data_IF_946995105858
#
_entry.id   IF_946995105858
#
_cell.length_a   1.000
_cell.length_b   1.000
_cell.length_c   1.000
_cell.angle_alpha   90.00
_cell.angle_beta   90.00
_cell.angle_gamma   90.00
#
_symmetry.space_group_name_H-M   'P 1'
#
loop_
_entity.id
_entity.type
_entity.pdbx_description
1 polymer ?
#
# COMPACT_ATOMS: atom_id res chain seq x y z
N UNK A 1 5.41 -18.85 -3.16
CA UNK A 1 6.24 -18.10 -1.81
C UNK A 1 6.91 -16.65 -2.53
N UNK A 2 6.94 -16.89 -3.70
CA UNK A 2 7.52 -15.44 -4.46
C UNK A 2 6.69 -14.00 -4.12
N UNK A 3 5.29 -14.60 -4.85
CA UNK A 3 4.18 -13.44 -5.07
C UNK A 3 4.28 -12.63 -3.30
N UNK A 4 4.32 -14.00 -2.71
CA UNK A 4 3.41 -13.41 -1.02
C UNK A 4 5.26 -12.70 -0.61
N UNK A 5 6.29 -13.17 -1.23
CA UNK A 5 7.69 -12.11 -0.60
C UNK A 5 7.19 -10.78 -1.68
N UNK A 6 7.34 -10.81 -2.30
CA UNK A 6 7.21 -9.63 -3.19
C UNK A 6 5.80 -8.61 -2.52
N UNK A 7 4.77 -8.82 -2.09
CA UNK A 7 3.96 -7.77 -1.69
C UNK A 7 4.09 -7.40 -0.21
N UNK A 8 4.72 -8.36 0.45
CA UNK A 8 5.53 -7.80 1.95
C UNK A 8 6.64 -7.37 2.12
N UNK A 9 7.17 -7.54 0.79
CA UNK A 9 8.42 -6.37 0.61
C UNK A 9 8.30 -5.30 1.19
N UNK A 10 7.34 -4.65 0.47
CA UNK A 10 7.22 -3.05 0.63
C UNK A 10 7.18 -2.42 1.99
N UNK A 11 6.53 -3.30 2.91
CA UNK A 11 6.35 -2.52 4.19
C UNK A 11 7.42 -3.03 4.73
N UNK A 12 8.30 -4.12 4.88
CA UNK A 12 9.39 -4.38 5.73
C UNK A 12 10.86 -4.67 5.24
N UNK A 13 10.83 -3.98 3.93
CA UNK A 13 12.28 -4.78 3.03
C UNK A 13 13.12 -3.50 3.52
N UNK A 14 12.84 -2.44 3.12
CA UNK A 14 13.97 -1.12 3.63
C UNK A 14 14.34 -1.29 5.25
N UNK A 15 13.51 -1.48 6.51
CA UNK A 15 13.65 -2.12 7.81
C UNK A 15 14.63 -2.95 7.63
N UNK A 16 13.90 -4.01 7.20
CA UNK A 16 15.46 -5.27 7.14
C UNK A 16 16.95 -4.72 6.76
N UNK A 17 16.82 -4.46 5.32
CA UNK A 17 18.16 -3.90 4.75
C UNK A 17 18.84 -2.45 5.44
N UNK A 18 17.78 -1.79 6.37
CA UNK A 18 18.89 -0.79 6.79
C UNK A 18 19.24 -1.67 8.35
N UNK A 19 18.47 -2.67 8.81
CA UNK A 19 19.57 -3.18 10.32
C UNK A 19 20.56 -4.17 9.35
N UNK A 20 20.82 -4.98 8.71
CA UNK A 20 21.81 -5.18 7.75
C UNK A 20 23.15 -4.19 7.66
N UNK A 21 22.53 -3.20 7.22
CA UNK A 21 23.52 -1.80 6.49
C UNK A 21 23.95 -1.27 8.05
N UNK A 22 23.36 -0.99 8.98
CA UNK A 22 23.85 0.04 9.94
C UNK A 22 23.46 -0.72 11.38
N UNK A 23 23.46 -2.25 11.08
CA UNK A 23 23.04 -2.80 12.71
C UNK A 23 22.80 -2.18 13.48
N UNK A 24 24.01 -2.63 14.76
CA UNK A 24 23.53 -1.46 15.98
C UNK A 24 23.47 -0.25 16.72
N UNK A 25 23.87 0.74 15.29
CA UNK A 25 23.64 1.97 15.36
C UNK A 25 22.55 2.46 15.13
N UNK A 26 21.94 1.51 14.61
CA UNK A 26 20.59 2.13 14.56
C UNK A 26 19.43 2.81 15.63
N UNK A 27 19.01 3.75 15.14
CA UNK A 27 17.78 3.98 16.17
C UNK A 27 16.11 3.66 15.98
N UNK A 28 16.64 2.32 16.36
CA UNK A 28 15.44 1.49 16.31
C UNK A 28 13.97 2.10 16.59
N UNK A 29 14.47 2.76 18.09
CA UNK A 29 12.85 3.90 18.43
C UNK A 29 12.40 4.69 17.60
N UNK A 30 13.22 5.74 16.80
CA UNK A 30 12.59 6.34 15.87
C UNK A 30 12.45 5.98 14.90
N UNK A 31 12.40 4.75 14.36
CA UNK A 31 12.16 3.97 13.26
C UNK A 31 10.77 3.23 13.34
N UNK A 32 10.88 2.75 14.28
CA UNK A 32 9.85 2.01 15.12
C UNK A 32 8.54 3.24 15.23
N UNK A 33 8.90 4.18 15.86
CA UNK A 33 7.62 5.00 16.50
C UNK A 33 7.38 5.62 14.65
N UNK A 34 8.23 6.21 13.99
CA UNK A 34 7.87 6.45 12.60
C UNK A 34 6.85 5.44 11.62
N UNK A 35 7.28 4.35 11.83
CA UNK A 35 6.45 3.42 11.14
C UNK A 35 4.70 2.90 11.39
N UNK A 36 4.73 3.11 13.06
CA UNK A 36 3.52 3.02 13.38
C UNK A 36 2.32 3.20 12.85
N UNK A 37 2.12 4.49 12.34
CA UNK A 37 1.08 5.31 11.71
C UNK A 37 0.51 4.53 10.55
N UNK A 38 2.13 3.65 9.84
CA UNK A 38 1.37 3.09 8.90
C UNK A 38 1.06 1.56 8.99
N UNK A 39 1.68 1.07 10.27
CA UNK A 39 1.27 -0.30 10.74
C UNK A 39 -0.41 -0.48 10.92
N UNK A 40 -0.69 1.14 11.96
CA UNK A 40 -1.77 1.05 12.42
C UNK A 40 -2.92 0.86 11.06
N UNK A 41 -2.86 1.82 10.60
CA UNK A 41 -3.92 2.26 9.47
C UNK A 41 -3.81 0.72 7.89
N UNK A 42 -2.64 -0.07 7.74
CA UNK A 42 -2.59 -0.87 7.28
C UNK A 42 -3.20 -2.17 8.15
N UNK A 43 -3.27 -2.16 9.14
CA UNK A 43 -4.35 -3.30 10.24
C UNK A 43 -5.49 -2.83 10.27
N UNK A 44 -5.64 -1.38 10.22
CA UNK A 44 -7.16 -1.09 10.17
C UNK A 44 -7.61 -1.34 8.87
N UNK A 45 -7.28 -1.72 7.54
CA UNK A 45 -7.83 -1.51 6.43
C UNK A 45 -7.93 -3.49 6.13
N UNK A 46 -7.36 -4.28 7.10
CA UNK A 46 -7.72 -5.54 6.60
C UNK A 46 -9.35 -6.04 8.01
N UNK A 47 -8.82 -5.36 8.87
CA UNK A 47 -9.85 -5.96 10.03
C UNK A 47 -11.09 -5.27 9.98
N UNK A 48 -10.90 -3.65 9.61
CA UNK A 48 -12.26 -3.11 9.55
C UNK A 48 -12.80 -2.79 7.86
N UNK A 49 -11.98 -2.82 6.89
CA UNK A 49 -12.64 -2.12 5.67
C UNK A 49 -12.62 -3.81 4.45
N UNK A 50 -11.74 -4.24 4.36
CA UNK A 50 -11.56 -5.55 3.37
C UNK A 50 -12.94 -6.42 3.66
N UNK A 51 -12.98 -6.86 4.85
CA UNK A 51 -14.64 -7.51 5.27
C UNK A 51 -15.61 -6.84 4.27
N UNK A 52 -15.69 -5.22 4.04
CA UNK A 52 -17.21 -4.86 3.90
C UNK A 52 -16.69 -4.88 2.30
N UNK A 53 -15.64 -4.85 1.56
CA UNK A 53 -15.10 -5.18 0.14
C UNK A 53 -15.43 -6.61 -0.29
N UNK A 54 -15.12 -7.58 0.49
CA UNK A 54 -15.49 -8.39 0.14
C UNK A 54 -16.85 -8.96 0.24
N UNK A 55 -17.52 -8.92 1.05
CA UNK A 55 -18.93 -8.56 0.77
C UNK A 55 -19.82 -7.98 -0.12
N UNK A 56 -18.74 -6.95 -0.81
CA UNK A 56 -19.51 -5.94 -1.80
C UNK A 56 -19.37 -6.74 -3.55
N UNK A 57 -17.93 -7.51 -3.14
CA UNK A 57 -17.44 -8.72 -4.19
C UNK A 57 -18.23 -9.65 -4.22
N UNK A 58 -18.97 -10.22 -3.39
CA UNK A 58 -19.34 -11.43 -3.39
C UNK A 58 -21.03 -11.24 -3.75
N UNK A 59 -21.72 -9.84 -3.33
CA UNK A 59 -22.98 -9.61 -3.68
C UNK A 59 -22.90 -9.26 -5.31
N UNK A 60 -22.06 -8.30 -5.81
CA UNK A 60 -21.80 -8.62 -7.12
C UNK A 60 -21.86 -9.62 -8.15
N UNK A 61 -20.69 -10.75 -7.85
CA UNK A 61 -20.77 -12.00 -8.57
C UNK A 61 -22.05 -13.14 -7.93
N UNK A 62 -22.72 -12.43 -6.64
CA UNK A 62 -24.28 -13.52 -6.82
C UNK A 62 -25.25 -12.56 -8.00
N UNK A 63 -25.61 -11.14 -8.41
CA UNK A 63 -25.83 -10.44 -9.41
C UNK A 63 -25.69 -11.01 -10.53
N UNK A 64 -24.61 -11.11 -11.15
CA UNK A 64 -24.02 -11.52 -12.44
C UNK A 64 -24.80 -12.93 -12.93
N UNK A 65 -25.03 -14.03 -11.97
CA UNK A 65 -25.83 -14.69 -11.90
C UNK A 65 -27.18 -14.72 -12.40
N UNK A 66 -28.01 -13.80 -12.12
CA UNK A 66 -29.43 -13.89 -12.44
C UNK A 66 -29.91 -12.64 -12.09
N UNK A 67 -29.40 -11.04 -11.75
CA UNK A 67 -29.89 -9.93 -11.72
C UNK A 67 -29.84 -9.18 -13.40
N UNK A 68 -31.01 -8.63 -13.66
CA UNK A 68 -30.95 -7.62 -14.81
C UNK A 68 -29.51 -7.10 -14.56
N UNK A 69 -29.57 -6.20 -15.63
CA UNK A 69 -28.10 -5.37 -16.20
C UNK A 69 -27.97 -4.28 -15.47
N UNK A 70 -29.21 -3.43 -15.61
CA UNK A 70 -29.29 -2.29 -14.92
C UNK A 70 -28.67 -2.97 -13.42
N UNK A 71 -29.27 -3.54 -12.38
CA UNK A 71 -29.05 -4.00 -11.03
C UNK A 71 -27.76 -4.45 -11.19
N UNK A 72 -26.96 -4.62 -12.28
CA UNK A 72 -25.31 -5.51 -12.04
C UNK A 72 -24.49 -3.98 -11.99
N UNK A 73 -24.98 -3.04 -12.88
CA UNK A 73 -24.39 -2.13 -13.15
C UNK A 73 -23.93 -1.14 -11.74
N UNK A 74 -25.29 -1.30 -11.11
CA UNK A 74 -25.41 -0.60 -9.74
C UNK A 74 -25.14 -1.45 -8.56
N UNK A 75 -24.74 -1.97 -8.41
CA UNK A 75 -23.55 -2.98 -7.90
C UNK A 75 -22.52 -3.38 -7.93
N UNK A 76 -22.10 -3.01 -9.07
CA UNK A 76 -20.61 -2.19 -9.51
C UNK A 76 -20.41 -1.15 -9.22
N UNK A 77 -21.24 -0.35 -9.57
CA UNK A 77 -21.20 0.99 -8.32
C UNK A 77 -20.76 1.29 -7.28
N UNK A 78 -21.80 0.34 -6.74
CA UNK A 78 -21.27 0.02 -5.43
C UNK A 78 -20.23 -0.64 -4.55
N UNK A 79 -19.86 -1.78 -5.33
CA UNK A 79 -18.27 -2.13 -5.36
C UNK A 79 -17.15 -1.17 -5.64
N UNK A 80 -17.21 -0.35 -6.42
CA UNK A 80 -16.36 0.65 -6.62
C UNK A 80 -16.04 1.76 -5.58
N UNK A 81 -17.23 2.48 -5.25
CA UNK A 81 -17.27 3.31 -4.49
C UNK A 81 -16.75 2.66 -2.48
N UNK A 82 -17.46 1.28 -2.29
CA UNK A 82 -16.86 0.85 -1.22
C UNK A 82 -15.18 0.46 -1.58
N UNK A 83 -14.26 -0.22 -2.17
CA UNK A 83 -12.71 0.42 -2.62
C UNK A 83 -12.55 1.60 -2.29
N UNK A 84 -13.13 2.49 -2.96
CA UNK A 84 -12.32 4.00 -3.30
C UNK A 84 -12.58 4.40 -1.56
N UNK A 85 -13.49 4.32 -0.68
CA UNK A 85 -14.02 4.57 0.40
C UNK A 85 -12.74 3.83 1.58
N UNK A 86 -12.60 2.53 1.35
CA UNK A 86 -11.81 2.04 1.63
C UNK A 86 -10.62 2.67 2.32
N UNK A 87 -9.50 2.74 0.83
CA UNK A 87 -8.75 2.99 0.29
C UNK A 87 -8.31 4.69 0.82
N UNK A 88 -9.45 5.33 0.55
CA UNK A 88 -9.21 6.70 1.39
C UNK A 88 -9.35 7.26 2.59
N UNK A 89 -10.19 6.06 3.30
CA UNK A 89 -10.30 6.43 4.72
C UNK A 89 -8.78 5.44 5.31
N UNK A 90 -8.18 4.52 4.68
CA UNK A 90 -6.55 3.99 5.39
C UNK A 90 -5.70 4.90 5.13
N UNK A 91 -6.06 5.65 3.73
CA UNK A 91 -4.60 6.90 3.51
C UNK A 91 -5.09 7.99 4.51
N UNK A 92 -6.34 8.32 5.09
CA UNK A 92 -6.61 9.24 6.11
C UNK A 92 -5.65 8.83 7.24
N UNK A 93 -6.32 7.67 7.90
CA UNK A 93 -5.61 7.48 8.91
C UNK A 93 -4.14 7.37 9.03
N UNK A 94 -3.85 6.51 8.15
CA UNK A 94 -2.07 6.75 8.27
C UNK A 94 -1.49 8.27 8.10
N UNK A 95 -2.21 9.09 7.42
CA UNK A 95 -2.01 10.52 7.22
C UNK A 95 -1.61 11.24 8.64
N UNK A 96 -3.30 11.38 9.09
CA UNK A 96 -3.34 11.85 10.28
C UNK A 96 -2.42 11.38 11.71
N UNK A 97 -2.36 10.02 11.66
CA UNK A 97 -1.41 9.33 12.73
C UNK A 97 -0.20 9.55 12.35
N UNK A 98 0.64 10.31 11.51
CA UNK A 98 2.01 10.73 11.25
C UNK A 98 1.96 12.35 11.73
N UNK A 99 0.90 12.72 12.26
CA UNK A 99 1.03 14.41 12.77
C UNK A 99 0.98 14.22 14.27
N UNK A 100 0.36 12.88 15.39
CA UNK A 100 1.18 13.00 16.57
C UNK A 100 2.29 12.39 17.07
N UNK A 101 2.61 10.93 15.57
CA UNK A 101 4.20 10.80 15.57
C UNK A 101 5.22 11.69 15.13
N UNK A 102 5.18 12.49 14.60
CA UNK A 102 6.02 13.52 14.31
C UNK A 102 5.97 14.60 15.34
N UNK A 103 5.03 15.09 16.55
CA UNK A 103 4.85 15.72 17.53
C UNK A 103 6.34 14.73 18.60
N UNK A 104 5.94 13.74 18.89
CA UNK A 104 6.27 12.73 19.72
C UNK A 104 7.69 12.39 19.41
N UNK A 105 8.47 12.50 18.15
CA UNK A 105 9.67 12.27 17.21
C UNK A 105 10.54 13.91 17.60
N UNK A 106 10.00 14.51 17.65
CA UNK A 106 10.67 15.89 17.83
C UNK A 106 10.80 16.15 18.89
N UNK A 107 10.02 16.00 19.91
CA UNK A 107 9.63 16.19 21.47
C UNK A 107 10.77 15.15 22.44
N UNK A 108 10.72 13.75 22.12
CA UNK A 108 11.68 12.73 22.38
C UNK A 108 12.24 12.67 21.89
N UNK A 109 12.87 12.72 20.99
CA UNK A 109 14.06 12.27 20.10
C UNK A 109 14.10 13.22 19.21
N UNK A 110 14.62 14.61 19.67
CA UNK A 110 15.32 15.54 18.84
C UNK A 110 16.67 15.52 17.97
N UNK A 111 17.32 15.11 18.38
CA UNK A 111 18.86 14.54 17.12
C UNK A 111 18.50 13.41 16.28
N UNK A 112 17.12 12.55 16.73
CA UNK A 112 16.75 11.65 15.42
C UNK A 112 15.86 12.46 14.39
N UNK A 113 14.88 14.00 14.73
CA UNK A 113 13.76 14.24 14.33
C UNK A 113 14.03 14.15 12.48
N UNK A 114 15.07 14.63 11.93
CA UNK A 114 15.12 14.87 10.56
C UNK A 114 15.11 13.67 9.85
N UNK A 115 15.47 12.54 10.67
CA UNK A 115 16.13 11.17 9.77
C UNK A 115 14.49 10.45 10.32
N UNK A 116 13.79 10.40 11.37
CA UNK A 116 12.66 9.69 11.44
C UNK A 116 11.65 10.60 10.68
N UNK A 117 11.66 11.55 10.19
CA UNK A 117 10.57 11.92 10.07
C UNK A 117 10.85 11.91 8.03
N UNK A 118 11.76 11.37 7.60
CA UNK A 118 12.04 11.02 6.67
C UNK A 118 11.45 9.67 6.54
N UNK A 119 11.78 8.60 7.73
CA UNK A 119 11.19 7.17 7.66
C UNK A 119 9.67 7.11 7.88
N UNK A 120 9.17 8.22 8.33
CA UNK A 120 7.65 8.31 8.51
C UNK A 120 6.77 8.73 7.63
N UNK A 121 7.89 10.07 6.66
CA UNK A 121 7.30 10.23 5.21
C UNK A 121 7.22 8.96 4.66
N UNK A 122 8.43 7.93 4.05
CA UNK A 122 8.16 6.76 3.23
C UNK A 122 7.58 5.88 3.73
N UNK A 123 7.09 5.26 5.07
CA UNK A 123 6.63 4.54 5.65
C UNK A 123 4.86 4.43 5.20
N UNK A 124 4.69 6.05 5.20
CA UNK A 124 2.99 6.00 4.47
C UNK A 124 3.35 5.78 3.17
N UNK A 125 4.09 6.23 2.56
CA UNK A 125 4.28 5.75 1.03
C UNK A 125 4.21 4.56 0.63
N UNK A 126 5.13 3.46 1.33
CA UNK A 126 5.08 1.69 1.39
C UNK A 126 3.47 1.26 1.86
N UNK A 127 3.38 1.84 2.87
CA UNK A 127 1.45 1.56 3.48
C UNK A 127 0.86 1.87 1.97
N UNK A 128 1.18 2.95 1.07
CA UNK A 128 0.01 3.36 0.24
C UNK A 128 0.07 2.22 -1.06
N UNK A 129 1.46 2.41 -1.15
CA UNK A 129 1.78 1.44 -2.53
C UNK A 129 1.34 -0.10 -1.76
N UNK A 130 1.32 -0.73 -1.32
CA UNK A 130 1.25 -1.94 -0.52
C UNK A 130 -0.12 -2.29 -0.54
N UNK A 131 -1.02 -1.15 0.07
CA UNK A 131 -2.55 -1.26 -0.28
C UNK A 131 -3.13 -1.14 -2.03
N UNK A 132 -2.58 -0.50 -2.55
CA UNK A 132 -2.71 -0.36 -4.01
C UNK A 132 -2.28 -1.62 -4.75
N UNK A 133 -1.50 -2.41 -4.52
CA UNK A 133 -0.70 -3.24 -4.72
C UNK A 133 -1.55 -4.48 -4.63
N UNK A 134 -1.89 -4.44 -2.82
CA UNK A 134 -2.75 -5.69 -2.96
C UNK A 134 -4.27 -5.07 -3.75
N UNK A 135 -4.86 -4.16 -4.12
CA UNK A 135 -6.28 -4.20 -4.44
C UNK A 135 -5.80 -4.73 -5.95
N UNK A 136 -4.61 -4.44 -6.50
CA UNK A 136 -4.33 -4.71 -8.20
C UNK A 136 -4.06 -6.24 -8.25
N UNK A 137 -3.57 -6.85 -7.33
CA UNK A 137 -3.43 -8.36 -6.78
C UNK A 137 -5.00 -9.03 -6.79
N UNK A 138 -5.47 -8.39 -6.23
CA UNK A 138 -7.39 -9.13 -5.12
C UNK A 138 -7.93 -9.07 -6.44
N UNK A 139 -7.34 -8.10 -7.64
CA UNK A 139 -8.73 -8.06 -8.82
C UNK A 139 -7.75 -9.01 -9.96
N UNK A 140 -6.85 -9.19 -9.92
CA UNK A 140 -6.52 -10.46 -10.73
C UNK A 140 -5.06 -9.57 -11.44
N UNK A 141 -4.70 -8.66 -11.27
CA UNK A 141 -4.13 -7.85 -12.03
C UNK A 141 -2.28 -8.23 -11.50
N UNK A 142 -2.26 -9.18 -11.29
CA UNK A 142 -0.94 -9.99 -10.46
C UNK A 142 0.75 -9.24 -10.90
N UNK A 143 0.79 -9.78 -12.20
CA UNK A 143 2.17 -8.96 -13.30
C UNK A 143 2.36 -7.56 -13.08
N UNK A 144 1.44 -6.62 -13.20
CA UNK A 144 1.52 -5.35 -13.12
C UNK A 144 1.50 -5.06 -11.00
N UNK A 145 1.02 -5.62 -10.06
CA UNK A 145 1.11 -5.41 -8.93
C UNK A 145 3.07 -6.28 -8.37
N UNK A 146 3.00 -7.14 -8.70
CA UNK A 146 4.07 -7.76 -8.84
C UNK A 146 5.44 -6.61 -9.25
N UNK A 147 5.50 -6.60 -10.23
CA UNK A 147 6.54 -5.16 -11.08
C UNK A 147 6.63 -4.24 -10.27
N UNK A 148 5.46 -3.55 -10.01
CA UNK A 148 5.60 -2.35 -8.84
C UNK A 148 6.71 -2.89 -7.65
N UNK A 149 5.54 -3.77 -7.10
CA UNK A 149 6.83 -4.14 -5.77
C UNK A 149 8.13 -4.66 -5.78
N UNK A 150 8.45 -5.41 -6.85
CA UNK A 150 9.96 -5.52 -6.95
C UNK A 150 11.26 -4.27 -7.28
N UNK A 151 10.49 -3.25 -8.18
CA UNK A 151 11.08 -2.12 -8.13
C UNK A 151 10.78 -0.94 -7.03
N UNK A 152 10.27 -1.63 -6.30
CA UNK A 152 10.26 -0.72 -4.84
C UNK A 152 11.73 -1.37 -4.07
N UNK A 153 11.73 -2.96 -4.06
CA UNK A 153 12.56 -3.83 -3.19
C UNK A 153 14.10 -3.13 -4.25
N UNK A 154 13.88 -3.40 -5.08
CA UNK A 154 15.13 -3.12 -6.14
C UNK A 154 15.96 -1.68 -5.48
N UNK A 155 15.18 -0.66 -5.52
CA UNK A 155 15.09 0.52 -4.93
C UNK A 155 15.54 0.68 -3.89
N UNK A 156 14.89 -0.39 -2.91
CA UNK A 156 15.45 -0.05 -1.27
C UNK A 156 16.80 -0.96 -1.20
N UNK A 157 17.22 -1.57 -2.11
CA UNK A 157 18.41 -2.75 -1.94
C UNK A 157 19.34 -1.96 -2.35
N UNK A 158 19.66 -0.65 -3.73
CA UNK A 158 20.24 -0.34 -3.91
C UNK A 158 20.50 1.19 -3.60
N UNK A 159 19.46 2.13 -3.39
CA UNK A 159 19.20 3.48 -2.22
C UNK A 159 20.28 2.91 -0.72
N UNK A 160 19.74 2.14 0.16
CA UNK A 160 20.43 1.90 1.11
C UNK A 160 22.12 1.23 0.99
N UNK A 161 22.04 0.23 -0.12
CA UNK A 161 23.62 0.14 -0.57
C UNK A 161 24.48 1.13 -0.83
N UNK A 162 24.17 1.96 -1.52
CA UNK A 162 24.91 3.21 -1.94
C UNK A 162 25.18 4.34 -1.75
N UNK A 163 24.00 4.61 -1.34
CA UNK A 163 23.48 6.37 -0.41
C UNK A 163 23.51 6.18 1.19
N UNK A 164 23.66 5.25 1.53
CA UNK A 164 23.46 4.90 3.24
C UNK A 164 21.98 5.58 3.85
N UNK A 165 21.90 5.22 4.98
CA UNK A 165 20.14 5.96 4.97
C UNK A 165 20.09 6.87 5.16
N UNK A 166 20.71 8.27 5.26
CA UNK A 166 20.22 9.40 5.66
C UNK A 166 19.89 9.88 3.77
N UNK A 167 20.50 9.42 2.75
CA UNK A 167 20.52 9.11 1.10
C UNK A 167 19.87 8.58 0.91
N UNK A 168 19.60 7.35 1.46
CA UNK A 168 18.34 6.44 0.80
C UNK A 168 16.92 6.77 1.13
N UNK A 169 16.52 7.29 2.11
CA UNK A 169 15.36 7.99 2.41
C UNK A 169 14.41 9.05 1.46
N UNK A 170 15.28 10.19 1.41
CA UNK A 170 14.97 10.67 0.17
C UNK A 170 14.70 10.35 -1.62
N UNK A 171 15.28 9.24 -1.73
CA UNK A 171 15.68 8.60 -3.02
C UNK A 171 14.19 7.57 -2.87
N UNK A 172 13.82 6.79 -1.50
CA UNK A 172 12.77 6.12 -1.70
C UNK A 172 11.40 6.78 -1.73
N UNK A 173 11.79 8.00 -1.39
CA UNK A 173 10.10 8.96 -0.88
C UNK A 173 9.90 9.16 -2.70
N UNK A 174 10.87 9.73 -3.37
CA UNK A 174 10.68 10.27 -5.28
C UNK A 174 10.47 8.75 -5.55
N UNK A 175 10.59 7.73 -5.53
CA UNK A 175 10.56 6.04 -5.80
C UNK A 175 9.26 6.08 -5.27
N UNK A 176 9.15 5.94 -4.42
CA UNK A 176 8.00 5.45 -4.40
C UNK A 176 6.47 6.30 -4.18
N UNK A 177 6.75 7.48 -4.22
CA UNK A 177 5.55 8.70 -4.64
C UNK A 177 5.08 8.80 -6.29
N UNK A 178 5.93 8.09 -6.86
CA UNK A 178 5.78 7.42 -8.25
C UNK A 178 4.99 6.36 -8.59
N UNK A 179 5.24 4.92 -7.75
CA UNK A 179 5.24 3.58 -7.66
C UNK A 179 3.27 4.07 -7.37
N UNK A 180 3.67 4.80 -6.19
CA UNK A 180 2.12 4.83 -5.54
C UNK A 180 1.65 6.08 -6.55
N UNK A 181 1.19 7.16 -7.55
CA UNK A 181 0.83 7.15 -8.52
C UNK A 181 0.68 6.50 -9.27
N UNK A 182 1.60 5.29 -10.00
CA UNK A 182 1.49 4.35 -11.17
C UNK A 182 0.06 3.62 -10.31
N UNK A 183 0.95 2.86 -9.08
CA UNK A 183 -0.39 1.99 -8.43
C UNK A 183 -1.68 2.47 -8.55
N UNK A 184 -1.91 3.82 -8.32
CA UNK A 184 -3.13 4.66 -8.37
C UNK A 184 -3.76 4.62 -9.38
N UNK A 185 -3.33 5.08 -10.99
CA UNK A 185 -4.02 5.33 -12.00
C UNK A 185 -3.94 3.98 -12.19
N UNK A 186 -3.57 2.98 -12.11
CA UNK A 186 -3.80 0.98 -12.31
C UNK A 186 -4.97 0.62 -11.46
N UNK A 187 -4.99 0.93 -9.96
CA UNK A 187 -6.21 0.68 -9.49
C UNK A 187 -7.18 1.24 -9.66
N UNK A 188 -7.09 2.87 -9.59
CA UNK A 188 -8.12 3.56 -10.92
C UNK A 188 -8.83 2.87 -12.07
N UNK A 189 -8.38 2.76 -12.88
CA UNK A 189 -8.62 1.72 -14.00
C UNK A 189 -9.52 0.64 -13.92
N UNK A 190 -8.92 -0.34 -13.17
CA UNK A 190 -9.30 -1.53 -13.04
C UNK A 190 -10.69 -1.40 -12.30
N UNK A 191 -10.63 -0.71 -10.84
CA UNK A 191 -11.94 -0.73 -10.01
C UNK A 191 -13.24 0.08 -10.42
N UNK A 192 -12.50 0.96 -11.66
CA UNK A 192 -13.84 2.08 -12.12
C UNK A 192 -15.15 1.16 -12.86
N UNK A 193 -14.60 -0.40 -13.12
CA UNK A 193 -15.51 -1.00 -14.37
C UNK A 193 -15.09 -2.58 -13.52
N UNK A 194 -15.58 -2.77 -12.37
CA UNK A 194 -15.18 -3.96 -11.70
C UNK A 194 -15.85 -5.40 -12.60
N UNK A 195 -17.25 -5.30 -12.44
CA UNK A 195 -17.89 -6.35 -13.86
C UNK A 195 -16.99 -7.01 -14.76
N UNK A 196 -16.32 -6.06 -15.78
CA UNK A 196 -15.82 -6.32 -16.70
C UNK A 196 -14.38 -6.84 -16.37
N UNK A 197 -13.83 -6.53 -15.27
CA UNK A 197 -12.08 -7.27 -14.73
C UNK A 197 -12.62 -8.29 -14.44
N UNK A 198 -13.52 -8.53 -13.49
CA UNK A 198 -13.99 -9.78 -12.68
C UNK A 198 -14.39 -11.10 -13.07
N UNK A 199 -15.50 -10.55 -14.14
CA UNK A 199 -16.07 -11.60 -14.96
C UNK A 199 -15.90 -11.76 -16.30
N UNK A 200 -15.81 -10.43 -16.98
CA UNK A 200 -15.80 -10.78 -18.53
C UNK A 200 -14.54 -10.84 -18.92
N UNK A 201 -13.52 -10.23 -18.24
CA UNK A 201 -12.48 -10.78 -18.92
C UNK A 201 -11.99 -12.14 -18.22
N UNK A 202 -12.64 -12.99 -17.72
CA UNK A 202 -12.30 -14.31 -17.39
C UNK A 202 -13.44 -15.21 -18.30
N UNK A 203 -13.93 -14.67 -18.22
CA UNK A 203 -14.95 -15.25 -19.17
C UNK A 203 -14.72 -15.15 -20.74
N UNK A 204 -13.78 -14.61 -21.44
CA UNK A 204 -13.13 -14.15 -22.89
C UNK A 204 -12.05 -14.89 -22.58
N UNK A 205 -11.68 -15.39 -21.72
CA UNK A 205 -10.22 -16.04 -21.63
C UNK A 205 -10.11 -17.53 -22.05
N UNK A 206 -11.00 -17.74 -22.43
CA UNK A 206 -11.48 -19.60 -22.96
C UNK A 206 -11.47 -19.40 -24.01
#
# INVERSE_FOLDING_TARGET
MVRGALLGSVLWADKLILFLVVGPRMDVVAVFLALLPAILAYNCYFQLYAPGVDRAVGRLRTAIHGEPYAAMTRRSAQLSGAVESAVRRTLAIGAVGAIPTALVLGAALPGSFPWGLSVLAASWLFMTVTLLTYQLDYIGRRVGAQVLCAVHLAACCLALALLGPAGAYPVLIGVDAVLAVAAYVGYRRVWSVPEYTLFWRQALAW
#
